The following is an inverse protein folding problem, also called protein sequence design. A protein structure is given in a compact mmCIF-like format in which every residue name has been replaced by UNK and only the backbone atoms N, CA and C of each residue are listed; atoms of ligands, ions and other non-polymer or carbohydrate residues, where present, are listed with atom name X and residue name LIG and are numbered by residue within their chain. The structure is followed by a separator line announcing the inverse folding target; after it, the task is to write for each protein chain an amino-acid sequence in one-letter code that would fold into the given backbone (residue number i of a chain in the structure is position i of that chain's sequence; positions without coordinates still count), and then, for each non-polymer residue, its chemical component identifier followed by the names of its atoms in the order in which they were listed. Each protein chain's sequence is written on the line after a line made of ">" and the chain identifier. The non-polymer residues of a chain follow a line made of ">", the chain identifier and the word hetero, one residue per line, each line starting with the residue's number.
data_IF_100318578372
#
_entry.id   IF_100318578372
#
_cell.length_a   1.000
_cell.length_b   1.000
_cell.length_c   1.000
_cell.angle_alpha   90.00
_cell.angle_beta   90.00
_cell.angle_gamma   90.00
#
_symmetry.space_group_name_H-M   'P 1'
#
loop_
_entity.id
_entity.type
_entity.pdbx_description
1 polymer ?
#
# COMPACT_ATOMS: atom_id res chain seq x y z
N UNK A 1 -105.26 -26.47 -34.34
CA UNK A 1 -106.64 -25.56 -35.50
C UNK A 1 -106.19 -25.91 -36.68
N UNK A 2 -107.23 -26.18 -37.30
CA UNK A 2 -107.65 -26.69 -38.50
C UNK A 2 -107.01 -27.56 -39.86
N UNK A 3 -108.46 -28.34 -40.03
CA UNK A 3 -108.47 -29.15 -41.04
C UNK A 3 -108.24 -27.93 -42.35
N UNK A 4 -107.69 -28.61 -43.63
CA UNK A 4 -108.52 -28.09 -44.87
C UNK A 4 -108.21 -29.72 -45.90
N UNK A 5 -109.40 -29.72 -45.87
CA UNK A 5 -109.89 -30.90 -47.07
C UNK A 5 -110.36 -30.05 -48.44
N UNK A 6 -109.35 -30.58 -49.30
CA UNK A 6 -109.48 -29.54 -50.56
C UNK A 6 -110.33 -30.58 -51.77
N UNK A 7 -111.37 -31.12 -52.08
CA UNK A 7 -111.99 -32.25 -52.92
C UNK A 7 -111.48 -31.61 -54.78
N UNK A 8 -111.08 -32.10 -55.56
CA UNK A 8 -111.57 -32.07 -56.74
C UNK A 8 -111.74 -32.99 -58.01
N UNK A 9 -112.70 -32.95 -58.54
CA UNK A 9 -113.01 -34.25 -59.30
C UNK A 9 -113.36 -33.01 -60.58
N UNK A 10 -112.68 -34.05 -61.50
CA UNK A 10 -113.48 -33.62 -62.84
C UNK A 10 -114.04 -35.45 -63.59
N UNK A 11 -114.69 -35.28 -63.94
CA UNK A 11 -114.86 -36.80 -64.68
C UNK A 11 -115.39 -36.98 -66.36
N UNK A 12 -115.68 -37.73 -67.13
CA UNK A 12 -115.71 -38.24 -68.49
C UNK A 12 -115.05 -38.64 -69.28
N UNK A 13 -114.82 -40.32 -69.03
CA UNK A 13 -114.47 -40.97 -69.83
C UNK A 13 -115.55 -42.33 -70.67
N UNK A 14 -117.02 -41.43 -70.38
CA UNK A 14 -118.28 -42.63 -70.43
C UNK A 14 -118.40 -42.12 -72.29
N UNK A 15 -117.84 -41.10 -72.87
CA UNK A 15 -118.05 -40.63 -74.36
C UNK A 15 -117.34 -41.17 -75.29
N UNK A 16 -116.39 -41.97 -74.82
CA UNK A 16 -116.09 -43.48 -76.15
C UNK A 16 -116.87 -44.43 -76.57
N UNK A 17 -118.33 -44.27 -76.45
CA UNK A 17 -119.02 -45.80 -77.09
C UNK A 17 -119.61 -45.92 -78.30
N UNK A 18 -119.48 -44.98 -79.54
CA UNK A 18 -120.37 -44.75 -80.81
C UNK A 18 -119.75 -45.02 -82.13
N UNK A 19 -119.01 -46.15 -82.35
CA UNK A 19 -119.00 -46.25 -83.80
C UNK A 19 -117.72 -47.05 -83.94
N UNK A 20 -118.42 -48.72 -84.00
CA UNK A 20 -119.10 -49.06 -85.91
C UNK A 20 -119.72 -50.32 -85.40
N UNK A 21 -121.07 -50.58 -85.86
CA UNK A 21 -121.72 -51.74 -86.44
C UNK A 21 -121.37 -52.23 -87.57
N UNK A 22 -121.24 -53.68 -88.04
CA UNK A 22 -121.58 -54.05 -89.40
C UNK A 22 -120.89 -54.15 -90.60
N UNK A 23 -120.25 -55.30 -90.91
CA UNK A 23 -120.27 -55.89 -92.35
C UNK A 23 -120.19 -57.27 -92.27
N UNK A 24 -121.14 -58.26 -92.24
CA UNK A 24 -121.18 -59.29 -93.32
C UNK A 24 -120.16 -60.25 -93.90
N UNK A 25 -120.13 -61.23 -92.78
CA UNK A 25 -119.98 -62.61 -94.16
C UNK A 25 -118.63 -62.97 -94.93
N UNK A 26 -118.03 -63.97 -95.22
CA UNK A 26 -117.73 -65.18 -95.91
C UNK A 26 -116.94 -65.85 -95.16
N UNK A 27 -117.54 -67.24 -94.99
CA UNK A 27 -116.79 -68.83 -95.06
C UNK A 27 -116.77 -69.08 -96.61
N UNK A 28 -115.51 -69.68 -96.94
CA UNK A 28 -115.56 -70.93 -97.26
C UNK A 28 -114.14 -71.84 -96.78
N UNK A 29 -114.87 -73.18 -96.38
CA UNK A 29 -114.15 -74.28 -96.57
C UNK A 29 -112.42 -74.54 -96.18
N UNK A 30 -112.48 -75.50 -95.46
CA UNK A 30 -111.84 -76.69 -95.34
C UNK A 30 -111.11 -77.32 -96.87
N UNK A 31 -109.57 -77.44 -97.17
CA UNK A 31 -108.95 -78.36 -96.07
C UNK A 31 -107.34 -78.18 -96.50
N UNK A 32 -106.53 -78.20 -95.40
CA UNK A 32 -105.00 -78.71 -95.73
C UNK A 32 -103.72 -78.19 -94.49
N UNK A 33 -104.05 -79.12 -93.64
CA UNK A 33 -102.91 -79.62 -92.42
C UNK A 33 -101.84 -78.56 -92.92
N UNK A 34 -101.68 -77.75 -91.43
CA UNK A 34 -99.82 -77.72 -91.01
C UNK A 34 -100.25 -77.33 -89.49
N UNK A 35 -99.04 -78.03 -89.03
CA UNK A 35 -99.30 -78.37 -87.22
C UNK A 35 -98.91 -77.09 -86.86
N UNK A 36 -99.66 -77.07 -85.09
CA UNK A 36 -100.02 -76.06 -84.08
C UNK A 36 -98.80 -75.68 -83.28
N UNK A 37 -97.68 -76.21 -83.77
CA UNK A 37 -96.25 -75.62 -82.87
C UNK A 37 -95.97 -74.95 -83.29
N UNK A 38 -96.17 -73.93 -84.39
CA UNK A 38 -95.57 -72.48 -84.62
C UNK A 38 -96.05 -71.28 -83.51
N UNK A 39 -97.30 -71.48 -83.04
CA UNK A 39 -98.19 -69.91 -82.88
C UNK A 39 -97.35 -70.30 -81.01
N UNK A 40 -96.93 -70.44 -80.81
CA UNK A 40 -96.48 -70.75 -78.95
C UNK A 40 -94.98 -70.11 -78.58
N UNK A 41 -94.82 -69.13 -79.59
CA UNK A 41 -93.59 -67.92 -79.16
C UNK A 41 -93.95 -67.28 -78.40
N UNK A 42 -93.84 -67.16 -77.39
CA UNK A 42 -94.35 -66.54 -75.90
C UNK A 42 -94.15 -64.96 -75.89
N UNK A 43 -94.79 -64.17 -76.40
CA UNK A 43 -95.11 -62.50 -76.80
C UNK A 43 -95.59 -62.24 -75.14
N UNK A 44 -95.66 -61.21 -74.30
CA UNK A 44 -95.54 -60.92 -73.46
C UNK A 44 -96.75 -60.02 -72.95
N UNK A 45 -97.61 -59.81 -71.97
CA UNK A 45 -99.00 -59.11 -71.78
C UNK A 45 -98.49 -57.87 -71.83
N UNK A 46 -99.63 -56.74 -72.22
CA UNK A 46 -99.50 -54.92 -71.29
C UNK A 46 -99.20 -55.18 -69.77
N UNK A 47 -99.48 -55.80 -69.14
CA UNK A 47 -99.42 -56.24 -67.63
C UNK A 47 -98.71 -56.49 -67.64
N UNK A 48 -97.33 -57.65 -67.98
CA UNK A 48 -95.73 -57.72 -67.81
C UNK A 48 -95.00 -56.52 -68.22
N UNK A 49 -95.40 -55.67 -69.24
CA UNK A 49 -94.26 -54.30 -69.63
C UNK A 49 -94.74 -53.54 -68.60
N UNK A 50 -95.63 -53.14 -67.94
CA UNK A 50 -95.97 -52.44 -66.78
C UNK A 50 -95.12 -52.75 -65.57
N UNK A 51 -95.27 -54.04 -64.96
CA UNK A 51 -94.90 -54.96 -63.68
C UNK A 51 -93.27 -54.42 -63.91
N UNK A 52 -92.84 -54.44 -65.03
CA UNK A 52 -91.26 -54.76 -65.09
C UNK A 52 -90.62 -53.15 -65.56
N UNK A 53 -91.57 -52.64 -65.61
CA UNK A 53 -91.32 -50.87 -65.72
C UNK A 53 -91.80 -50.42 -64.12
N UNK A 54 -92.28 -50.80 -63.59
CA UNK A 54 -92.53 -50.34 -62.16
C UNK A 54 -91.45 -50.77 -61.24
N UNK A 55 -90.74 -52.17 -61.61
CA UNK A 55 -89.98 -53.06 -60.66
C UNK A 55 -88.59 -52.47 -61.10
N UNK A 56 -88.66 -52.05 -62.69
CA UNK A 56 -87.39 -50.66 -62.86
C UNK A 56 -87.11 -49.64 -62.13
N UNK A 57 -87.82 -49.01 -61.77
CA UNK A 57 -88.32 -47.87 -61.25
C UNK A 57 -88.16 -47.73 -59.33
N UNK A 58 -88.80 -49.05 -59.20
CA UNK A 58 -88.46 -48.91 -57.47
C UNK A 58 -86.81 -49.67 -57.17
N UNK A 59 -86.26 -50.41 -58.23
CA UNK A 59 -84.82 -50.44 -58.07
C UNK A 59 -83.95 -49.18 -58.23
N UNK A 60 -84.32 -48.30 -59.66
CA UNK A 60 -83.46 -47.00 -59.52
C UNK A 60 -84.05 -46.04 -58.34
N UNK A 61 -84.61 -46.29 -57.67
CA UNK A 61 -85.28 -45.22 -56.36
C UNK A 61 -84.33 -45.95 -55.19
N UNK A 62 -84.68 -47.28 -55.13
CA UNK A 62 -83.87 -47.88 -54.23
C UNK A 62 -81.96 -47.65 -54.19
N UNK A 63 -81.61 -47.51 -55.20
CA UNK A 63 -79.97 -47.05 -55.60
C UNK A 63 -80.23 -45.61 -55.03
N UNK A 64 -81.21 -44.47 -55.38
CA UNK A 64 -80.83 -43.65 -54.84
C UNK A 64 -81.18 -43.41 -53.34
N UNK A 65 -82.13 -44.19 -52.80
CA UNK A 65 -82.01 -44.00 -51.38
C UNK A 65 -80.62 -44.57 -50.94
N UNK A 66 -80.29 -45.82 -51.71
CA UNK A 66 -78.38 -46.34 -50.96
C UNK A 66 -77.76 -44.89 -51.03
N UNK A 67 -77.81 -44.55 -51.92
CA UNK A 67 -76.61 -43.24 -52.70
C UNK A 67 -76.99 -42.32 -51.48
N UNK A 68 -78.57 -41.70 -51.25
CA UNK A 68 -78.44 -40.45 -50.28
C UNK A 68 -77.83 -41.13 -48.91
N UNK A 69 -77.89 -41.93 -48.56
CA UNK A 69 -77.75 -42.62 -46.65
C UNK A 69 -76.27 -42.87 -46.76
N UNK A 70 -75.74 -43.12 -48.28
CA UNK A 70 -74.09 -42.92 -48.08
C UNK A 70 -73.81 -41.49 -48.26
N UNK A 71 -74.29 -40.76 -48.23
CA UNK A 71 -74.10 -39.19 -48.56
C UNK A 71 -74.28 -38.64 -47.08
N UNK A 72 -75.26 -38.87 -46.82
CA UNK A 72 -75.42 -38.26 -45.21
C UNK A 72 -74.51 -38.92 -44.22
N UNK A 73 -73.84 -40.35 -44.47
CA UNK A 73 -73.29 -41.04 -43.45
C UNK A 73 -72.10 -40.45 -43.59
N UNK A 74 -71.71 -39.58 -45.08
CA UNK A 74 -69.98 -38.66 -45.28
C UNK A 74 -70.05 -37.55 -44.22
N UNK A 75 -71.66 -36.71 -44.86
CA UNK A 75 -71.35 -35.48 -44.50
C UNK A 75 -71.48 -35.59 -42.58
N UNK A 76 -71.91 -36.97 -42.35
CA UNK A 76 -71.76 -36.74 -40.46
C UNK A 76 -70.65 -37.06 -40.30
N UNK A 77 -69.81 -37.81 -40.74
CA UNK A 77 -68.70 -37.64 -40.51
C UNK A 77 -67.23 -37.06 -40.95
N UNK A 78 -67.79 -36.02 -41.82
CA UNK A 78 -67.15 -35.05 -41.87
C UNK A 78 -67.69 -33.86 -40.40
N UNK A 79 -68.69 -33.73 -40.67
CA UNK A 79 -69.21 -32.82 -39.02
C UNK A 79 -68.18 -33.09 -38.24
N UNK A 80 -68.23 -34.53 -37.48
CA UNK A 80 -67.10 -34.98 -36.34
C UNK A 80 -66.10 -34.77 -36.57
N UNK A 81 -64.99 -34.83 -37.70
CA UNK A 81 -63.86 -34.92 -37.84
C UNK A 81 -63.49 -33.24 -37.76
N UNK A 82 -64.26 -32.30 -38.13
CA UNK A 82 -64.42 -30.64 -37.92
C UNK A 82 -64.69 -30.64 -36.42
N UNK A 83 -65.46 -31.07 -35.83
CA UNK A 83 -65.68 -30.91 -33.86
C UNK A 83 -64.39 -31.01 -33.17
N UNK A 84 -63.52 -32.00 -33.96
CA UNK A 84 -62.66 -32.97 -33.54
C UNK A 84 -61.24 -32.09 -33.57
N UNK A 85 -61.22 -31.52 -34.85
CA UNK A 85 -60.04 -30.50 -35.32
C UNK A 85 -60.41 -29.34 -34.74
N UNK A 86 -61.34 -28.70 -34.63
CA UNK A 86 -61.94 -27.47 -33.62
C UNK A 86 -61.33 -27.83 -32.29
N UNK A 87 -61.68 -28.43 -31.64
CA UNK A 87 -61.20 -28.94 -30.24
C UNK A 87 -59.86 -29.41 -29.88
N UNK A 88 -59.18 -29.33 -30.70
CA UNK A 88 -57.83 -29.61 -30.69
C UNK A 88 -57.33 -28.43 -31.16
N UNK A 89 -57.59 -27.41 -32.43
CA UNK A 89 -57.12 -26.42 -32.28
C UNK A 89 -57.26 -25.52 -31.17
N UNK A 90 -58.38 -25.39 -30.09
CA UNK A 90 -58.75 -24.42 -28.67
C UNK A 90 -57.87 -25.42 -28.12
N UNK A 91 -58.00 -26.33 -27.52
CA UNK A 91 -56.49 -26.83 -26.87
C UNK A 91 -55.27 -26.47 -26.93
N UNK A 92 -54.69 -26.56 -27.95
CA UNK A 92 -53.79 -25.62 -28.28
C UNK A 92 -53.44 -24.32 -28.09
N UNK A 93 -53.99 -23.77 -28.54
CA UNK A 93 -54.50 -21.98 -28.43
C UNK A 93 -54.28 -21.78 -26.88
N UNK A 94 -54.89 -22.69 -26.04
CA UNK A 94 -55.43 -22.73 -24.73
C UNK A 94 -53.84 -22.68 -24.05
N UNK A 95 -53.00 -23.34 -24.27
CA UNK A 95 -52.04 -24.55 -23.82
C UNK A 95 -50.66 -23.41 -24.63
N UNK A 96 -50.70 -22.68 -25.66
CA UNK A 96 -49.97 -21.51 -26.23
C UNK A 96 -49.96 -20.23 -25.08
N UNK A 97 -51.36 -20.00 -24.96
CA UNK A 97 -51.29 -18.51 -23.91
C UNK A 97 -50.98 -18.76 -22.40
N UNK A 98 -51.07 -19.91 -22.28
CA UNK A 98 -50.61 -20.02 -20.57
C UNK A 98 -49.10 -20.15 -21.17
N UNK A 99 -48.51 -20.67 -21.56
CA UNK A 99 -46.74 -20.71 -21.61
C UNK A 99 -47.23 -18.96 -21.99
N UNK A 100 -47.38 -18.23 -22.71
CA UNK A 100 -47.01 -16.97 -23.08
C UNK A 100 -47.31 -16.27 -21.90
N UNK A 101 -48.32 -16.57 -21.17
CA UNK A 101 -48.27 -15.68 -19.78
C UNK A 101 -47.76 -16.12 -18.94
N UNK A 102 -46.97 -17.50 -18.13
CA UNK A 102 -46.01 -18.31 -18.36
C UNK A 102 -44.47 -17.20 -18.11
N UNK A 103 -44.03 -17.20 -19.36
CA UNK A 103 -43.35 -16.28 -19.97
C UNK A 103 -43.23 -15.06 -19.95
N UNK A 104 -44.57 -14.16 -19.94
CA UNK A 104 -43.96 -12.56 -19.25
C UNK A 104 -43.92 -12.72 -17.83
N UNK A 105 -44.18 -13.80 -16.98
CA UNK A 105 -44.36 -13.74 -15.58
C UNK A 105 -42.60 -13.94 -15.19
N UNK A 106 -42.06 -14.61 -16.01
CA UNK A 106 -40.33 -15.12 -15.71
C UNK A 106 -40.15 -13.91 -16.08
N UNK A 107 -40.38 -13.16 -17.60
CA UNK A 107 -39.62 -12.32 -17.56
C UNK A 107 -39.36 -10.78 -16.85
N UNK A 108 -40.94 -10.65 -16.14
CA UNK A 108 -41.12 -9.73 -15.07
C UNK A 108 -40.46 -9.83 -14.03
N UNK A 109 -40.17 -10.79 -13.46
CA UNK A 109 -39.63 -12.10 -12.61
C UNK A 109 -37.79 -11.44 -12.66
N UNK A 110 -37.53 -11.58 -13.67
CA UNK A 110 -36.18 -11.66 -14.12
C UNK A 110 -35.62 -10.01 -14.03
N UNK A 111 -36.74 -9.29 -14.73
CA UNK A 111 -36.45 -7.46 -14.11
C UNK A 111 -35.73 -7.02 -13.22
N UNK A 112 -37.06 -7.34 -12.26
CA UNK A 112 -37.01 -7.20 -10.70
C UNK A 112 -35.35 -7.71 -10.14
N UNK A 113 -35.47 -9.16 -10.17
CA UNK A 113 -33.91 -9.58 -9.75
C UNK A 113 -33.01 -8.73 -10.50
N UNK A 114 -32.74 -8.27 -11.33
CA UNK A 114 -31.41 -7.67 -11.96
C UNK A 114 -31.38 -6.04 -11.20
N UNK A 115 -32.72 -5.53 -10.59
CA UNK A 115 -32.22 -4.08 -10.37
C UNK A 115 -31.44 -4.10 -9.15
N UNK A 116 -31.55 -5.63 -8.04
CA UNK A 116 -30.57 -5.49 -6.83
C UNK A 116 -29.48 -5.71 -7.26
N UNK A 117 -29.18 -6.12 -8.27
CA UNK A 117 -27.98 -7.25 -8.58
C UNK A 117 -27.26 -6.13 -9.50
N UNK A 118 -27.41 -5.00 -9.31
CA UNK A 118 -26.48 -3.33 -9.98
C UNK A 118 -26.32 -3.79 -11.66
N UNK A 119 -27.22 -4.96 -12.57
CA UNK A 119 -27.38 -5.11 -13.74
C UNK A 119 -28.11 -4.60 -14.53
N UNK A 120 -29.29 -3.62 -13.71
CA UNK A 120 -29.58 -2.35 -14.45
C UNK A 120 -29.03 -0.84 -14.59
N UNK A 121 -28.35 -1.34 -14.33
CA UNK A 121 -27.09 0.01 -14.28
C UNK A 121 -26.26 0.08 -15.44
N UNK A 122 -26.64 1.49 -16.32
CA UNK A 122 -26.35 2.06 -17.92
C UNK A 122 -24.50 1.45 -17.66
N UNK A 123 -24.50 1.54 -19.07
CA UNK A 123 -22.64 1.36 -19.27
C UNK A 123 -21.79 2.40 -18.67
N UNK A 124 -22.95 4.27 -18.94
CA UNK A 124 -22.52 4.77 -18.19
C UNK A 124 -21.56 5.10 -16.94
N UNK A 125 -22.56 4.30 -16.38
CA UNK A 125 -22.68 4.60 -14.59
C UNK A 125 -21.55 3.52 -14.42
N UNK A 126 -21.64 2.49 -15.39
CA UNK A 126 -20.40 1.36 -15.23
C UNK A 126 -18.73 2.46 -15.62
N UNK A 127 -19.48 3.05 -16.42
CA UNK A 127 -17.57 3.76 -17.08
C UNK A 127 -17.54 4.98 -15.83
N UNK A 128 -18.29 5.47 -15.04
CA UNK A 128 -17.88 6.36 -14.17
C UNK A 128 -17.50 5.96 -13.08
N UNK A 129 -18.01 4.78 -12.77
CA UNK A 129 -17.74 4.26 -11.28
C UNK A 129 -16.49 2.97 -11.39
N UNK A 130 -16.14 2.89 -12.59
CA UNK A 130 -14.62 2.55 -12.73
C UNK A 130 -13.55 3.34 -12.68
N UNK A 131 -13.63 4.53 -13.33
CA UNK A 131 -12.84 5.95 -12.92
C UNK A 131 -12.61 6.69 -11.88
N UNK A 132 -13.90 6.04 -10.75
CA UNK A 132 -13.79 6.96 -9.98
C UNK A 132 -12.58 5.60 -8.93
N UNK A 133 -13.29 4.29 -9.07
CA UNK A 133 -12.19 3.21 -8.34
C UNK A 133 -10.75 3.14 -8.79
N UNK A 134 -10.39 3.41 -10.27
CA UNK A 134 -9.18 3.90 -10.89
C UNK A 134 -8.45 4.91 -10.15
N UNK A 135 -9.54 6.20 -10.08
CA UNK A 135 -8.84 7.16 -8.97
C UNK A 135 -8.73 7.22 -7.28
N UNK A 136 -9.48 6.02 -6.79
CA UNK A 136 -9.10 5.69 -5.74
C UNK A 136 -8.01 5.25 -5.33
N UNK A 137 -7.40 4.39 -6.39
CA UNK A 137 -6.42 3.46 -6.75
C UNK A 137 -5.18 4.49 -6.69
N UNK A 138 -5.13 5.29 -7.54
CA UNK A 138 -4.53 6.26 -8.01
C UNK A 138 -3.57 6.83 -6.28
N UNK A 139 -4.66 7.48 -5.64
CA UNK A 139 -4.86 8.05 -4.54
C UNK A 139 -4.17 7.43 -3.61
N UNK A 140 -4.53 5.47 -3.48
CA UNK A 140 -3.70 4.82 -2.45
C UNK A 140 -2.57 4.51 -2.91
N UNK A 141 -1.92 4.54 -4.18
CA UNK A 141 -0.76 4.30 -4.93
C UNK A 141 0.10 5.73 -4.55
N UNK A 142 -0.36 6.81 -4.16
CA UNK A 142 0.45 7.87 -4.14
C UNK A 142 0.46 8.19 -2.77
N UNK A 143 -0.58 7.73 -1.35
CA UNK A 143 -0.07 7.33 -0.18
C UNK A 143 0.89 6.35 0.22
N UNK A 144 0.84 5.10 -0.26
CA UNK A 144 1.74 4.06 -0.30
C UNK A 144 3.29 4.88 -0.46
N UNK A 145 3.25 5.45 -1.29
CA UNK A 145 4.77 6.01 -1.85
C UNK A 145 5.07 6.94 -1.37
N UNK A 146 4.00 7.99 -0.28
CA UNK A 146 4.56 8.71 0.39
C UNK A 146 4.99 8.18 2.00
N UNK A 147 4.03 7.02 2.58
CA UNK A 147 4.77 6.38 3.32
C UNK A 147 5.95 5.84 3.34
N UNK A 148 6.15 5.18 2.19
CA UNK A 148 7.62 4.78 1.75
C UNK A 148 8.59 5.62 2.02
N UNK A 149 8.27 6.33 1.42
CA UNK A 149 9.77 7.41 1.22
C UNK A 149 9.95 7.92 2.92
N UNK A 150 8.83 8.32 3.24
CA UNK A 150 8.97 8.22 4.75
C UNK A 150 9.49 7.49 5.54
N UNK A 151 9.31 5.77 5.53
CA UNK A 151 9.66 4.84 6.31
C UNK A 151 11.23 4.80 5.84
N UNK A 152 11.57 4.68 4.56
CA UNK A 152 13.37 4.88 4.05
C UNK A 152 14.00 6.05 5.13
N UNK A 153 13.50 7.55 4.89
CA UNK A 153 13.89 8.62 5.93
C UNK A 153 14.34 8.34 7.35
N UNK A 154 13.06 7.62 7.93
CA UNK A 154 13.19 7.24 9.38
C UNK A 154 14.52 5.59 9.34
N UNK A 155 14.31 4.77 8.23
CA UNK A 155 15.36 3.86 8.84
C UNK A 155 17.10 5.17 8.26
N UNK A 156 16.91 5.74 7.37
CA UNK A 156 18.25 6.52 7.68
C UNK A 156 18.90 7.37 8.85
N UNK A 157 17.69 7.84 9.64
CA UNK A 157 18.01 8.37 10.30
C UNK A 157 18.09 7.56 11.87
N UNK A 158 17.65 6.74 12.14
CA UNK A 158 17.98 5.02 12.76
C UNK A 158 19.36 5.33 12.22
N UNK A 159 19.98 4.95 11.51
CA UNK A 159 20.97 4.27 11.00
C UNK A 159 22.26 5.37 11.26
N UNK A 160 21.82 6.72 11.15
CA UNK A 160 23.11 8.02 11.63
C UNK A 160 22.61 7.77 13.01
N UNK A 161 22.01 8.08 13.91
CA UNK A 161 21.64 7.77 15.24
C UNK A 161 22.44 6.40 15.88
N UNK A 162 22.39 5.12 15.25
CA UNK A 162 23.10 3.99 15.37
C UNK A 162 24.84 4.53 15.74
N UNK A 163 24.96 4.93 14.64
CA UNK A 163 26.80 5.44 14.24
C UNK A 163 26.72 6.54 15.13
N UNK A 164 26.46 7.30 15.35
CA UNK A 164 26.51 8.25 16.39
C UNK A 164 26.82 7.72 17.86
N UNK A 165 25.63 7.01 18.12
CA UNK A 165 25.96 6.08 19.59
C UNK A 165 27.04 5.44 19.32
N UNK A 166 27.60 4.87 18.57
CA UNK A 166 28.66 3.83 18.23
C UNK A 166 30.34 5.10 18.79
N UNK A 167 29.77 6.04 17.69
CA UNK A 167 31.14 6.95 18.03
C UNK A 167 31.50 7.59 19.73
N UNK A 168 30.12 8.32 20.20
CA UNK A 168 29.97 8.53 21.34
C UNK A 168 30.35 7.25 22.94
N UNK A 169 30.19 5.94 21.91
CA UNK A 169 31.10 4.65 23.11
C UNK A 169 32.50 4.95 23.25
N UNK A 170 33.03 5.24 21.48
CA UNK A 170 34.15 4.99 21.74
C UNK A 170 34.95 6.31 22.25
N UNK A 171 34.11 7.42 22.38
CA UNK A 171 34.97 8.90 22.89
C UNK A 171 34.75 8.03 24.63
N UNK A 172 33.81 7.59 24.96
CA UNK A 172 33.43 7.41 26.41
C UNK A 172 34.62 6.29 26.53
N UNK A 173 35.16 5.04 25.80
CA UNK A 173 35.93 4.63 26.34
C UNK A 173 37.64 5.14 26.35
N UNK A 174 37.89 6.13 25.38
CA UNK A 174 38.71 6.68 25.87
C UNK A 174 38.87 7.53 26.53
N UNK A 175 38.04 8.75 26.74
CA UNK A 175 38.19 9.10 28.07
C UNK A 175 38.22 8.21 29.58
N UNK A 176 37.71 6.80 29.60
CA UNK A 176 37.72 6.13 30.69
C UNK A 176 39.42 5.40 30.98
N UNK A 177 40.16 5.59 29.50
CA UNK A 177 41.25 4.87 29.59
C UNK A 177 42.06 6.15 30.05
N UNK A 178 41.81 7.36 29.76
CA UNK A 178 42.34 8.75 30.14
C UNK A 178 42.28 8.67 31.75
N UNK A 179 41.50 8.92 31.82
CA UNK A 179 40.88 9.07 33.19
C UNK A 179 41.83 7.73 34.24
N UNK A 180 41.38 6.18 33.77
CA UNK A 180 42.67 5.27 34.33
C UNK A 180 44.23 5.75 34.57
N UNK A 181 44.21 6.03 33.04
CA UNK A 181 45.96 6.75 33.60
C UNK A 181 46.35 7.44 34.15
N UNK A 182 45.33 8.73 34.61
CA UNK A 182 45.42 9.73 35.50
C UNK A 182 45.52 9.21 36.87
N UNK A 183 44.18 8.43 36.96
CA UNK A 183 44.50 7.63 38.18
C UNK A 183 45.50 6.77 38.83
N UNK A 184 46.42 6.49 38.16
CA UNK A 184 47.13 5.54 37.92
C UNK A 184 48.25 6.54 38.03
N UNK A 185 48.81 7.23 37.49
CA UNK A 185 49.55 8.02 37.37
C UNK A 185 49.35 8.24 39.27
N UNK A 186 50.42 8.29 39.73
CA UNK A 186 50.86 8.18 41.43
C UNK A 186 51.46 9.86 41.97
N UNK A 187 50.69 11.02 41.26
CA UNK A 187 50.98 12.09 41.63
C UNK A 187 50.89 12.30 42.86
N UNK A 188 50.33 12.10 43.71
CA UNK A 188 50.63 11.85 45.30
C UNK A 188 51.62 11.28 45.92
N UNK A 189 52.82 10.11 45.40
CA UNK A 189 53.88 9.46 45.53
C UNK A 189 54.82 10.42 44.99
N UNK A 190 54.67 10.71 43.78
CA UNK A 190 55.51 11.94 43.39
C UNK A 190 55.83 13.39 43.90
N UNK A 191 54.30 14.24 44.47
CA UNK A 191 54.53 15.36 45.14
C UNK A 191 54.80 14.98 46.16
N UNK A 192 54.51 14.06 47.20
CA UNK A 192 55.18 13.58 48.49
C UNK A 192 56.76 13.54 48.06
N UNK A 193 57.29 12.85 47.06
CA UNK A 193 58.63 12.61 47.02
C UNK A 193 58.98 14.03 46.62
N UNK A 194 58.67 15.25 46.10
CA UNK A 194 59.02 16.33 46.04
C UNK A 194 59.36 17.17 47.26
N UNK A 195 58.23 17.07 47.88
CA UNK A 195 57.98 17.28 49.28
C UNK A 195 59.62 17.47 50.02
N UNK A 196 59.15 15.92 50.04
CA UNK A 196 60.13 15.39 51.00
C UNK A 196 61.53 16.22 49.97
N UNK A 197 61.84 16.30 49.31
CA UNK A 197 63.33 16.84 48.80
C UNK A 197 63.29 18.15 48.88
N UNK A 198 62.12 19.01 49.05
CA UNK A 198 62.58 20.54 48.96
C UNK A 198 62.48 20.79 50.66
N UNK A 199 61.66 20.07 51.53
CA UNK A 199 62.00 19.81 53.43
C UNK A 199 63.60 19.50 53.43
N UNK A 200 64.00 18.86 52.78
CA UNK A 200 65.65 18.32 53.18
C UNK A 200 66.41 19.45 52.64
N UNK A 201 66.23 20.57 50.96
CA UNK A 201 66.91 21.17 51.11
C UNK A 201 66.79 22.51 52.04
N UNK A 202 65.59 23.08 52.47
CA UNK A 202 65.14 23.99 53.27
C UNK A 202 66.38 23.68 54.76
N UNK A 203 66.27 22.32 55.21
CA UNK A 203 67.16 21.89 56.24
C UNK A 203 68.56 22.97 55.79
N UNK A 204 68.89 22.39 54.35
CA UNK A 204 70.35 22.62 54.17
C UNK A 204 70.87 23.66 54.41
N UNK A 205 69.58 24.85 53.83
CA UNK A 205 69.25 25.96 53.84
C UNK A 205 69.79 26.53 55.01
N UNK A 206 69.06 25.99 56.44
CA UNK A 206 69.49 26.99 57.46
C UNK A 206 70.76 25.88 58.09
N UNK A 207 71.55 24.91 57.82
CA UNK A 207 72.61 24.93 58.33
C UNK A 207 73.28 25.52 57.22
N UNK A 208 73.68 26.18 56.30
CA UNK A 208 74.17 27.09 55.45
C UNK A 208 74.43 28.72 55.91
N UNK A 209 72.91 29.46 56.29
CA UNK A 209 72.78 30.30 57.16
C UNK A 209 73.32 30.17 58.44
N UNK A 210 73.13 29.47 59.59
CA UNK A 210 73.92 29.33 60.63
C UNK A 210 75.67 29.31 60.20
N UNK A 211 76.15 28.67 59.17
CA UNK A 211 77.60 29.12 58.63
C UNK A 211 78.12 30.32 58.25
N UNK A 212 77.18 30.54 57.49
CA UNK A 212 77.34 31.93 57.00
C UNK A 212 77.50 32.88 58.21
N UNK A 213 76.33 32.86 59.24
CA UNK A 213 76.67 34.23 60.50
C UNK A 213 77.63 33.68 61.14
N UNK A 214 77.97 32.48 61.17
CA UNK A 214 79.33 32.16 62.26
C UNK A 214 80.64 32.79 61.14
N UNK A 215 80.63 32.54 60.18
CA UNK A 215 81.90 33.58 59.32
C UNK A 215 81.37 34.92 59.24
N UNK A 216 80.38 35.54 59.23
CA UNK A 216 80.36 36.95 59.36
C UNK A 216 80.46 37.53 60.79
N UNK A 217 80.57 36.83 61.80
CA UNK A 217 80.91 37.08 63.09
C UNK A 217 82.65 36.85 63.44
N UNK A 218 83.41 35.89 63.31
CA UNK A 218 84.21 36.00 62.43
C UNK A 218 85.67 37.21 61.78
N UNK A 219 84.87 37.41 60.91
CA UNK A 219 85.08 38.91 60.18
C UNK A 219 85.06 39.97 61.25
N UNK A 220 84.04 40.13 61.57
CA UNK A 220 83.69 41.52 62.43
C UNK A 220 85.11 41.19 63.38
N UNK A 221 85.49 40.16 64.13
CA UNK A 221 86.37 40.04 64.88
C UNK A 221 87.73 40.32 64.54
N UNK A 222 87.83 39.96 63.30
CA UNK A 222 88.99 40.67 62.57
C UNK A 222 89.49 41.69 62.23
N UNK A 223 88.04 42.03 61.77
CA UNK A 223 88.40 43.94 61.64
C UNK A 223 88.55 44.52 63.11
N UNK A 224 87.85 44.21 64.09
CA UNK A 224 88.30 44.85 65.11
C UNK A 224 90.01 44.86 65.28
N UNK A 225 90.31 43.53 65.48
CA UNK A 225 91.34 43.30 65.79
C UNK A 225 92.81 43.93 65.25
N UNK A 226 92.27 44.13 63.44
CA UNK A 226 92.91 44.88 62.67
C UNK A 226 92.96 46.60 63.29
N UNK A 227 91.55 47.03 63.20
CA UNK A 227 91.71 48.46 63.62
C UNK A 227 92.89 48.69 65.02
N UNK A 228 92.37 47.57 66.40
CA UNK A 228 93.68 47.45 67.15
C UNK A 228 94.78 47.80 66.77
N UNK A 229 95.38 46.65 65.92
CA UNK A 229 96.78 46.48 65.34
C UNK A 229 96.90 47.65 64.64
N UNK A 230 96.31 48.46 64.20
CA UNK A 230 96.72 49.91 63.69
C UNK A 230 96.58 51.10 64.49
N UNK A 231 95.92 50.77 65.53
CA UNK A 231 95.80 51.92 66.38
C UNK A 231 96.94 51.53 67.24
N UNK A 232 97.27 50.77 67.59
CA UNK A 232 98.93 50.59 68.12
C UNK A 232 100.02 50.57 67.68
N UNK A 233 100.48 50.32 66.43
CA UNK A 233 101.13 50.66 65.12
C UNK A 233 100.82 52.30 64.98
N UNK A 234 100.15 53.22 65.07
CA UNK A 234 100.14 54.36 65.08
C UNK A 234 100.54 55.33 65.71
N UNK A 235 100.36 54.77 67.40
CA UNK A 235 100.61 55.01 69.06
C UNK A 235 102.43 55.07 68.92
N UNK A 236 102.90 53.51 68.65
CA UNK A 236 104.43 53.61 68.04
C UNK A 236 105.14 54.61 67.42
N UNK A 237 104.22 54.69 66.03
CA UNK A 237 105.10 55.53 65.44
C UNK A 237 105.09 57.18 65.65
N UNK A 238 104.06 57.79 66.18
CA UNK A 238 103.99 58.41 67.11
C UNK A 238 105.19 58.66 68.37
N UNK A 239 105.66 57.89 69.01
CA UNK A 239 106.16 57.79 69.66
C UNK A 239 108.13 57.93 69.16
N UNK A 240 108.33 57.13 68.07
CA UNK A 240 109.47 56.88 67.21
C UNK A 240 109.95 58.22 66.72
N UNK A 241 108.50 59.07 66.34
CA UNK A 241 108.34 60.27 65.50
C UNK A 241 109.02 61.68 66.84
N UNK A 242 108.41 61.18 68.12
CA UNK A 242 108.80 61.97 69.55
C UNK A 242 110.51 62.13 70.03
N UNK A 243 110.68 60.73 70.02
CA UNK A 243 112.34 60.25 70.29
C UNK A 243 113.01 61.10 69.16
N UNK A 244 112.60 60.53 68.21
CA UNK A 244 113.89 61.34 66.71
C UNK A 244 113.61 62.84 67.04
N UNK A 245 113.04 63.79 67.23
CA UNK A 245 112.70 65.21 67.12
C UNK A 245 113.87 65.40 68.50
N UNK A 246 113.62 64.43 69.68
CA UNK A 246 114.57 64.31 70.73
C UNK A 246 115.97 64.20 70.52
N UNK A 247 116.07 63.21 69.82
CA UNK A 247 117.48 62.46 69.30
C UNK A 247 118.31 64.03 68.63
N UNK A 248 117.24 64.54 67.93
CA UNK A 248 117.96 66.17 66.90
C UNK A 248 118.45 67.10 67.81
N UNK A 249 117.37 67.24 68.44
CA UNK A 249 117.92 68.26 69.17
C UNK A 249 119.19 68.69 70.24
N UNK A 250 118.75 66.97 70.56
CA UNK A 250 120.04 66.15 71.59
C UNK A 250 121.47 66.60 71.15
N UNK A 251 121.17 65.92 69.75
CA UNK A 251 122.65 65.66 68.66
C UNK A 251 122.98 67.57 68.38
N UNK A 252 121.90 68.53 68.34
CA UNK A 252 122.27 69.98 68.01
C UNK A 252 123.18 70.50 69.15
N UNK A 253 122.67 70.03 70.42
CA UNK A 253 123.17 70.99 71.38
C UNK A 253 124.72 70.61 71.34
N UNK A 254 124.49 68.90 71.46
CA UNK A 254 126.19 68.24 71.32
C UNK A 254 127.21 68.98 70.29
N UNK A 255 126.47 69.61 69.06
CA UNK A 255 127.10 70.17 68.28
C UNK A 255 127.53 71.43 68.72
N UNK A 256 126.59 72.08 69.35
CA UNK A 256 127.36 73.89 69.87
C UNK A 256 128.23 73.57 71.47
N UNK A 257 127.54 72.51 72.03
CA UNK A 257 129.02 72.29 73.24
C UNK A 257 130.38 71.96 72.49
N UNK A 258 130.11 70.93 71.81
CA UNK A 258 131.39 70.97 70.63
C UNK A 258 132.34 71.99 69.83
N UNK A 259 131.14 73.30 69.69
CA UNK A 259 131.76 74.55 69.01
C UNK A 259 131.95 75.25 70.24
N UNK A 260 131.96 75.42 71.43
CA UNK A 260 132.31 76.57 72.19
C UNK A 260 133.11 75.72 73.16
N UNK A 261 133.30 74.62 73.07
CA UNK A 261 135.03 73.77 73.92
C UNK A 261 136.01 73.89 72.96
N UNK A 262 135.55 74.04 70.91
CA UNK A 262 136.85 74.83 70.76
C UNK A 262 136.95 76.12 70.79
N UNK A 263 135.68 76.73 71.21
CA UNK A 263 136.18 78.54 71.61
C UNK A 263 137.03 78.74 72.12
N UNK A 264 136.92 78.12 73.71
CA UNK A 264 137.94 77.70 74.84
C UNK A 264 138.90 77.31 74.11
N UNK A 265 139.32 76.39 73.97
CA UNK A 265 140.45 75.78 73.65
C UNK A 265 141.33 76.94 72.79
N UNK A 266 140.48 77.93 71.86
CA UNK A 266 141.22 78.84 71.11
C UNK A 266 141.83 79.93 72.05
N UNK A 267 140.86 79.96 72.82
CA UNK A 267 140.85 81.37 73.59
C UNK A 267 142.10 81.20 74.99
N UNK A 268 142.33 79.83 75.56
CA UNK A 268 142.96 79.48 76.48
C UNK A 268 144.90 79.36 75.98
N UNK A 269 144.60 78.92 74.51
CA UNK A 269 145.79 79.07 73.77
C UNK A 269 146.21 80.42 73.29
N UNK A 270 145.65 81.30 73.03
CA UNK A 270 145.94 82.60 73.51
C UNK A 270 146.25 83.37 74.17
N UNK A 271 145.67 83.11 75.42
CA UNK A 271 145.91 83.51 76.85
C UNK A 271 147.05 82.76 76.95
N UNK A 272 147.48 82.08 77.03
CA UNK A 272 148.92 81.44 76.95
C UNK A 272 149.73 82.28 76.01
N UNK A 273 149.80 82.70 74.72
CA UNK A 273 150.76 83.67 73.97
C UNK A 273 150.73 84.80 74.76
N UNK A 274 149.96 85.65 75.73
CA UNK A 274 150.17 86.79 76.27
C UNK A 274 150.96 86.65 78.02
N UNK A 275 151.56 85.48 78.72
CA UNK A 275 152.36 85.13 79.34
C UNK A 275 153.50 84.69 78.59
#
# INVERSE_FOLDING_TARGET
>A
MRFAVGLMVIPEYKGWWSKRVNDNVSQPNREDVRSMEEYLQVVPSEMEIIRQDFEKRNLELGKKIEQLEEEKMHLRLDVDVQKLETEKLRKGKNKAEEELDSLKTNYKKLRLSMRPAGLGKTSEQWRQEIQEEESKTDRWERKYQEVQVQNEALERSLSESRSEKDELKAKVAELERSLHRYRNRNTMVELRASLNKIKEMNRRVVELETALQNYEMWIELFEVNEEQVADYLQTLATQVDILSVKYELESDRGRELASLLRKIKVLSNRAKSYM
#
